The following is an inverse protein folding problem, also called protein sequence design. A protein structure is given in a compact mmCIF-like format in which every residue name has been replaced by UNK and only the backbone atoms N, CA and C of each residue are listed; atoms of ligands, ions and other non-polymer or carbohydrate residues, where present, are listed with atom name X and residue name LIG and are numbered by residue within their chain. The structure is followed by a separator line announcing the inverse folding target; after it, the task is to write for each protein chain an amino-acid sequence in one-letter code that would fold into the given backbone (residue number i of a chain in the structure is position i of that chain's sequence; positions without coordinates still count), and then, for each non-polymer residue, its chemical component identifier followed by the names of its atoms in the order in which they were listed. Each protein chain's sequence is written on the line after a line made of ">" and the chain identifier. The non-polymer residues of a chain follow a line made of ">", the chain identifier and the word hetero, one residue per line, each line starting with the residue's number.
data_IF_997122955324
#
_entry.id   IF_997122955324
#
_cell.length_a   1.000
_cell.length_b   1.000
_cell.length_c   1.000
_cell.angle_alpha   90.00
_cell.angle_beta   90.00
_cell.angle_gamma   90.00
#
_symmetry.space_group_name_H-M   'P 1'
#
loop_
_entity.id
_entity.type
_entity.pdbx_description
1 polymer ?
#
# COMPACT_ATOMS: atom_id res chain seq x y z
N UNK A 1 -26.96 -2.30 6.63
CA UNK A 1 -26.35 -3.92 6.38
C UNK A 1 -25.60 -4.15 7.91
N UNK A 2 -25.57 -4.99 8.37
CA UNK A 2 -25.28 -6.06 9.77
C UNK A 2 -23.32 -5.68 9.60
N UNK A 3 -22.49 -5.17 10.49
CA UNK A 3 -21.34 -5.49 10.63
C UNK A 3 -21.12 -6.77 11.09
N UNK A 4 -21.16 -7.76 10.28
CA UNK A 4 -20.55 -9.00 10.10
C UNK A 4 -19.26 -9.19 10.36
N UNK A 5 -18.15 -9.63 11.51
CA UNK A 5 -17.26 -9.95 11.84
C UNK A 5 -16.18 -10.81 10.74
N UNK A 6 -15.56 -10.04 9.90
CA UNK A 6 -14.57 -10.92 9.09
C UNK A 6 -14.00 -12.52 9.77
N UNK A 7 -14.43 -13.50 8.35
CA UNK A 7 -13.87 -14.71 8.89
C UNK A 7 -12.86 -15.13 8.24
N UNK A 8 -12.05 -16.03 8.33
CA UNK A 8 -10.45 -16.37 7.70
C UNK A 8 -10.61 -16.11 6.35
N UNK A 9 -12.05 -16.61 5.53
CA UNK A 9 -12.06 -17.03 4.36
C UNK A 9 -12.23 -15.41 3.91
N UNK A 10 -12.99 -14.85 4.31
CA UNK A 10 -13.10 -13.33 4.14
C UNK A 10 -11.56 -12.59 3.97
N UNK A 11 -10.89 -12.93 4.80
CA UNK A 11 -9.12 -12.18 5.34
C UNK A 11 -8.48 -12.68 3.95
N UNK A 12 -8.66 -13.54 3.55
CA UNK A 12 -8.00 -14.52 2.42
C UNK A 12 -8.33 -14.19 1.41
N UNK A 13 -9.45 -14.29 0.63
CA UNK A 13 -10.10 -13.47 0.00
C UNK A 13 -9.96 -11.84 -0.59
N UNK A 14 -9.72 -11.31 -0.13
CA UNK A 14 -9.51 -10.00 0.04
C UNK A 14 -8.01 -9.52 0.31
N UNK A 15 -7.05 -10.49 0.67
CA UNK A 15 -5.64 -10.00 0.79
C UNK A 15 -4.90 -10.62 -0.86
N UNK A 16 -5.67 -11.60 -1.20
CA UNK A 16 -5.12 -12.15 -2.30
C UNK A 16 -5.80 -11.69 -3.52
N UNK A 17 -7.06 -11.10 -3.79
CA UNK A 17 -7.81 -10.15 -4.54
C UNK A 17 -6.92 -8.38 -4.54
N UNK A 18 -5.95 -8.06 -3.27
CA UNK A 18 -5.76 -6.81 -2.95
C UNK A 18 -4.77 -7.20 -3.96
N UNK A 19 -3.62 -8.59 -3.26
CA UNK A 19 -1.99 -8.25 -3.75
C UNK A 19 -2.36 -8.43 -5.34
N UNK A 20 -3.40 -9.20 -6.07
CA UNK A 20 -3.61 -9.33 -7.52
C UNK A 20 -4.06 -7.70 -8.21
N UNK A 21 -4.73 -7.24 -7.91
CA UNK A 21 -4.85 -5.71 -7.98
C UNK A 21 -4.14 -4.89 -8.27
N UNK A 22 -3.30 -4.80 -7.04
CA UNK A 22 -1.57 -4.29 -6.93
C UNK A 22 -0.94 -4.07 -8.17
N UNK A 23 -0.99 -5.72 -8.66
CA UNK A 23 0.26 -6.02 -10.10
C UNK A 23 -0.83 -6.34 -11.33
N UNK A 24 -2.27 -5.32 -11.30
CA UNK A 24 -2.71 -5.40 -12.36
C UNK A 24 -2.83 -6.98 -12.88
N UNK A 25 -3.09 -7.52 -12.47
CA UNK A 25 -3.68 -9.06 -12.03
C UNK A 25 -4.87 -9.38 -11.88
N UNK A 26 -5.84 -10.32 -12.56
CA UNK A 26 -6.99 -10.66 -12.25
C UNK A 26 -7.23 -12.16 -11.86
N UNK A 27 -8.37 -12.74 -11.09
CA UNK A 27 -8.32 -13.95 -10.90
C UNK A 27 -9.72 -14.44 -11.34
N UNK A 28 -9.95 -15.66 -11.55
CA UNK A 28 -11.48 -15.89 -11.77
C UNK A 28 -12.35 -16.37 -10.53
N UNK A 29 -13.41 -16.08 -10.76
CA UNK A 29 -14.15 -16.41 -8.83
C UNK A 29 -14.10 -17.87 -8.54
N UNK A 30 -14.23 -19.02 -9.63
CA UNK A 30 -14.07 -20.48 -9.54
C UNK A 30 -12.52 -20.36 -9.17
N UNK A 31 -11.46 -20.15 -10.10
CA UNK A 31 -10.04 -20.32 -9.38
C UNK A 31 -9.47 -20.21 -8.01
N UNK A 32 -9.98 -19.14 -7.53
CA UNK A 32 -10.10 -18.29 -6.17
C UNK A 32 -10.79 -19.65 -4.95
N UNK A 33 -11.78 -19.86 -6.12
CA UNK A 33 -12.91 -20.95 -4.33
C UNK A 33 -12.18 -22.13 -4.68
N UNK A 34 -11.60 -22.47 -5.84
CA UNK A 34 -11.05 -23.87 -5.85
C UNK A 34 -9.55 -23.62 -4.86
N UNK A 35 -8.76 -22.53 -4.53
CA UNK A 35 -7.62 -22.01 -4.13
C UNK A 35 -7.97 -22.01 -2.78
N UNK A 36 -9.20 -21.50 -2.12
CA UNK A 36 -9.71 -21.71 -0.74
C UNK A 36 -10.03 -22.71 -0.32
N UNK A 37 -11.05 -23.76 -1.01
CA UNK A 37 -11.05 -25.14 -0.83
C UNK A 37 -9.83 -25.78 -0.52
N UNK A 38 -8.86 -25.68 -1.19
CA UNK A 38 -7.26 -26.53 -1.34
C UNK A 38 -7.03 -26.07 -0.02
N UNK A 39 -6.43 -24.46 -0.09
CA UNK A 39 -5.87 -24.09 0.98
C UNK A 39 -6.43 -24.61 2.72
N UNK A 40 -7.56 -24.47 2.61
CA UNK A 40 -8.50 -24.42 4.35
C UNK A 40 -8.97 -25.55 4.22
N UNK A 41 -8.44 -26.97 3.82
CA UNK A 41 -9.43 -27.95 3.56
C UNK A 41 -10.59 -28.52 3.81
N UNK A 42 -11.29 -27.30 2.85
CA UNK A 42 -12.78 -27.60 2.95
C UNK A 42 -13.33 -28.42 2.04
N UNK A 43 -14.52 -29.70 2.61
CA UNK A 43 -14.98 -31.10 1.97
C UNK A 43 -15.05 -30.19 0.48
N UNK A 44 -16.06 -31.09 -0.30
CA UNK A 44 -16.12 -30.73 -1.69
C UNK A 44 -17.87 -30.72 -1.39
N UNK A 45 -18.67 -29.70 -1.73
CA UNK A 45 -19.84 -29.22 -1.23
C UNK A 45 -20.65 -28.38 -2.43
N UNK A 46 -21.39 -28.95 -3.35
CA UNK A 46 -21.98 -27.38 -3.87
C UNK A 46 -22.70 -26.49 -3.47
N UNK A 47 -23.14 -26.31 -1.76
CA UNK A 47 -23.36 -25.64 -1.49
C UNK A 47 -22.76 -24.74 -0.76
N UNK A 48 -21.12 -25.52 -0.29
CA UNK A 48 -20.02 -24.70 0.10
C UNK A 48 -19.50 -23.77 -1.10
N UNK A 49 -19.36 -24.06 -2.06
CA UNK A 49 -19.10 -23.20 -3.44
C UNK A 49 -20.10 -21.85 -3.97
N UNK A 50 -21.08 -22.22 -3.48
CA UNK A 50 -22.09 -20.83 -3.92
C UNK A 50 -21.46 -19.78 -2.51
N UNK A 51 -21.39 -20.24 -1.44
CA UNK A 51 -21.01 -19.17 -0.44
C UNK A 51 -19.52 -18.66 -0.43
N UNK A 52 -18.76 -19.79 -0.77
CA UNK A 52 -17.49 -18.88 -1.34
C UNK A 52 -17.31 -18.22 -2.17
N UNK A 53 -18.18 -18.34 -3.45
CA UNK A 53 -19.00 -17.54 -4.63
C UNK A 53 -18.79 -15.88 -3.77
N UNK A 54 -20.12 -15.82 -2.81
CA UNK A 54 -20.85 -14.69 -2.28
C UNK A 54 -19.57 -13.64 -1.56
N UNK A 55 -18.96 -14.83 -0.45
CA UNK A 55 -17.55 -14.13 -0.24
C UNK A 55 -16.63 -13.73 -1.28
N UNK A 56 -16.19 -14.19 -1.91
CA UNK A 56 -15.20 -13.41 -3.20
C UNK A 56 -16.11 -12.34 -3.66
N UNK A 57 -17.20 -12.54 -3.90
CA UNK A 57 -18.23 -11.15 -5.23
C UNK A 57 -18.09 -10.40 -3.77
N UNK A 58 -18.23 -10.41 -2.43
CA UNK A 58 -17.81 -9.54 -1.17
C UNK A 58 -16.61 -8.75 -1.09
N UNK A 59 -16.09 -9.75 -1.41
CA UNK A 59 -14.47 -9.46 -1.30
C UNK A 59 -14.11 -8.26 -2.50
N UNK A 60 -14.11 -9.12 -3.72
CA UNK A 60 -14.28 -7.96 -4.84
C UNK A 60 -14.78 -6.42 -4.77
N UNK A 61 -15.86 -6.44 -4.41
CA UNK A 61 -16.69 -4.90 -4.15
C UNK A 61 -15.79 -4.25 -3.20
N UNK A 62 -15.31 -4.83 -2.07
CA UNK A 62 -14.44 -4.24 -1.27
C UNK A 62 -12.81 -3.54 -1.79
N UNK A 63 -12.49 -4.69 -2.21
CA UNK A 63 -11.03 -4.35 -2.66
C UNK A 63 -11.37 -3.52 -3.83
N UNK A 64 -12.18 -3.85 -4.60
CA UNK A 64 -12.19 -2.31 -5.81
C UNK A 64 -12.46 -0.71 -4.85
N UNK A 65 -13.74 -0.90 -4.21
CA UNK A 65 -13.83 0.53 -3.33
C UNK A 65 -12.98 0.91 -2.59
N UNK A 66 -11.55 0.24 -2.47
CA UNK A 66 -10.27 0.27 -1.60
C UNK A 66 -9.10 0.70 -2.70
N UNK A 67 -9.49 -0.04 -4.03
CA UNK A 67 -8.57 1.09 -4.85
C UNK A 67 -8.79 2.48 -5.45
N UNK A 68 -10.25 2.60 -5.91
CA UNK A 68 -11.40 3.61 -6.54
C UNK A 68 -10.12 4.84 -5.01
N UNK A 69 -10.51 4.57 -3.56
CA UNK A 69 -10.35 5.27 -2.61
C UNK A 69 -8.58 5.71 -2.99
N UNK A 70 -7.81 4.44 -3.44
CA UNK A 70 -6.15 4.92 -2.84
C UNK A 70 -5.85 5.51 -4.19
N UNK A 71 -6.74 5.46 -5.60
CA UNK A 71 -6.02 6.17 -6.63
C UNK A 71 -6.69 7.43 -6.74
N UNK A 72 -7.66 8.00 -5.56
CA UNK A 72 -8.11 9.23 -5.45
C UNK A 72 -7.28 10.06 -4.52
N UNK A 73 -6.69 9.11 -3.43
CA UNK A 73 -5.48 9.77 -2.57
C UNK A 73 -4.64 9.98 -3.20
N UNK A 74 -4.14 8.86 -3.94
CA UNK A 74 -2.96 9.23 -4.93
C UNK A 74 -2.63 10.85 -5.62
N UNK A 75 -3.69 11.38 -6.25
CA UNK A 75 -3.34 12.95 -6.50
C UNK A 75 -3.51 13.65 -5.62
N UNK A 76 -4.58 13.69 -4.76
CA UNK A 76 -4.49 14.28 -3.50
C UNK A 76 -2.93 14.54 -2.50
N UNK A 77 -2.48 13.44 -2.83
CA UNK A 77 -1.21 12.90 -2.09
C UNK A 77 0.02 13.85 -2.78
N UNK A 78 -0.08 13.73 -3.76
CA UNK A 78 0.90 13.92 -4.43
C UNK A 78 0.79 15.51 -4.80
N UNK A 79 -0.38 16.27 -4.80
CA UNK A 79 -0.40 18.15 -4.40
C UNK A 79 0.25 18.41 -3.55
N UNK A 80 -0.43 18.02 -2.31
CA UNK A 80 -0.02 17.64 -0.72
C UNK A 80 1.44 17.58 -0.50
N UNK A 81 2.12 16.33 -1.09
CA UNK A 81 3.10 16.58 -1.04
C UNK A 81 4.46 16.95 -1.68
N UNK A 82 3.88 17.82 -2.64
CA UNK A 82 4.52 18.28 -3.88
C UNK A 82 4.94 17.08 -4.43
N UNK A 83 5.11 16.00 -4.60
CA UNK A 83 5.73 15.04 -5.32
C UNK A 83 5.25 14.61 -6.56
N UNK A 84 5.74 14.11 -7.64
CA UNK A 84 5.17 13.50 -8.75
C UNK A 84 4.21 12.43 -8.24
N UNK A 85 3.18 12.13 -8.45
CA UNK A 85 1.88 11.17 -8.56
C UNK A 85 2.71 10.05 -9.00
N UNK A 86 3.60 9.57 -9.58
CA UNK A 86 4.14 8.31 -10.09
C UNK A 86 4.87 7.75 -8.95
N UNK A 87 5.66 9.04 -8.36
CA UNK A 87 6.57 8.06 -6.77
C UNK A 87 5.47 8.59 -5.97
N UNK A 88 4.37 8.77 -5.49
CA UNK A 88 3.25 8.55 -4.63
C UNK A 88 2.76 7.18 -4.70
N UNK A 89 2.17 7.31 -6.00
CA UNK A 89 1.56 5.81 -6.03
C UNK A 89 2.47 4.66 -6.22
N UNK A 90 4.25 4.56 -6.20
CA UNK A 90 4.75 2.96 -5.71
C UNK A 90 4.67 3.49 -4.79
N UNK A 91 4.80 4.69 -3.75
CA UNK A 91 4.98 4.51 -1.88
C UNK A 91 3.38 4.22 -1.89
N UNK A 92 2.17 4.51 -2.40
CA UNK A 92 0.97 4.10 -2.20
C UNK A 92 0.93 2.39 -2.27
N UNK A 93 1.53 1.86 -3.44
CA UNK A 93 1.48 0.66 -3.75
C UNK A 93 2.30 -0.60 -2.89
N UNK A 94 3.26 -0.37 -2.75
CA UNK A 94 4.15 -0.87 -1.87
C UNK A 94 3.81 -0.52 -0.19
N UNK A 95 2.44 0.29 -0.02
CA UNK A 95 2.44 0.27 1.47
C UNK A 95 3.36 1.24 2.30
N UNK A 96 4.01 2.16 1.96
CA UNK A 96 5.03 3.23 2.72
C UNK A 96 3.76 4.62 2.64
N UNK A 97 3.30 4.30 1.68
CA UNK A 97 2.26 5.74 2.08
C UNK A 97 1.03 5.24 2.13
N UNK A 98 0.43 5.72 3.00
CA UNK A 98 -1.18 5.34 3.81
C UNK A 98 -1.66 6.53 3.90
N UNK A 99 -3.24 6.37 4.51
CA UNK A 99 -4.19 7.28 5.43
C UNK A 99 -3.50 7.79 6.59
N UNK A 100 -2.92 6.14 7.06
CA UNK A 100 -2.38 6.66 8.24
C UNK A 100 -0.79 7.30 9.10
N UNK A 101 -0.26 7.52 8.30
CA UNK A 101 0.86 7.54 8.36
C UNK A 101 0.88 8.46 7.30
N UNK A 102 0.23 9.36 7.00
CA UNK A 102 0.08 10.96 5.51
C UNK A 102 0.66 12.00 6.26
N UNK A 103 0.47 12.03 7.30
CA UNK A 103 0.53 13.35 8.56
C UNK A 103 1.97 13.04 8.69
N UNK A 104 2.79 11.87 9.26
CA UNK A 104 3.99 12.18 9.65
C UNK A 104 5.04 12.14 7.97
N UNK A 105 4.92 11.82 7.10
CA UNK A 105 5.52 11.87 5.83
C UNK A 105 5.66 13.17 5.44
N UNK A 106 4.01 13.99 5.41
CA UNK A 106 4.56 15.37 4.90
C UNK A 106 5.23 16.09 6.11
N UNK A 107 5.19 16.05 7.26
CA UNK A 107 6.01 16.73 8.17
C UNK A 107 7.73 16.33 7.68
N UNK A 108 8.23 15.29 7.87
CA UNK A 108 8.98 14.70 7.54
C UNK A 108 10.01 15.40 6.52
N UNK A 109 9.44 15.17 5.07
CA UNK A 109 9.27 16.04 3.98
C UNK A 109 9.39 17.36 4.20
N UNK A 110 8.75 18.10 4.81
CA UNK A 110 8.53 19.62 4.74
C UNK A 110 9.85 19.99 5.72
N UNK A 111 10.02 19.29 6.95
CA UNK A 111 11.43 19.53 7.54
C UNK A 111 12.42 19.41 6.91
N UNK A 112 12.90 18.36 6.02
CA UNK A 112 13.60 18.30 4.91
C UNK A 112 13.98 19.14 4.15
N UNK A 113 12.49 20.43 3.60
CA UNK A 113 12.17 20.98 2.67
C UNK A 113 12.58 22.83 3.19
N UNK A 114 12.28 22.36 4.16
CA UNK A 114 13.17 23.84 5.25
C UNK A 114 14.71 23.38 5.27
N UNK A 115 14.86 22.45 5.67
CA UNK A 115 16.51 22.33 5.35
C UNK A 115 17.03 22.78 4.48
N UNK A 116 16.99 21.98 3.50
CA UNK A 116 17.55 22.34 2.37
C UNK A 116 17.38 24.38 1.57
N UNK A 117 16.54 24.81 2.21
CA UNK A 117 16.30 26.04 1.56
C UNK A 117 17.00 26.74 2.95
N UNK A 118 17.40 26.75 3.70
CA UNK A 118 18.20 27.26 5.26
C UNK A 118 19.55 27.33 4.46
N UNK A 119 19.94 26.62 3.78
CA UNK A 119 21.51 25.90 3.50
C UNK A 119 22.46 25.18 4.29
N UNK A 120 21.75 24.60 5.57
CA UNK A 120 21.66 24.14 6.63
C UNK A 120 22.99 22.32 5.88
N UNK A 121 22.04 22.33 5.26
CA UNK A 121 22.41 20.57 4.84
C UNK A 121 23.96 20.73 3.39
N UNK A 122 23.78 21.45 2.69
CA UNK A 122 24.83 21.76 2.10
C UNK A 122 26.54 22.54 3.05
N UNK A 123 26.17 23.13 4.03
CA UNK A 123 27.17 23.88 4.88
C UNK A 123 27.42 22.01 6.23
N UNK A 124 26.50 21.34 6.49
CA UNK A 124 26.60 20.09 6.89
C UNK A 124 28.03 19.10 6.39
N UNK A 125 26.92 19.18 4.85
CA UNK A 125 28.19 18.11 4.09
C UNK A 125 29.48 18.76 3.56
N UNK A 126 29.01 19.97 3.07
CA UNK A 126 30.75 20.19 3.60
C UNK A 126 32.27 20.49 4.20
N UNK A 127 31.30 20.44 5.35
CA UNK A 127 31.93 20.59 6.67
C UNK A 127 32.03 19.51 6.89
N UNK A 128 31.57 17.78 6.81
CA UNK A 128 31.61 16.37 6.84
C UNK A 128 33.02 16.35 5.88
N UNK A 129 32.55 16.96 4.73
CA UNK A 129 34.14 16.71 3.25
C UNK A 129 35.64 17.08 3.87
N UNK A 130 35.28 18.61 4.59
CA UNK A 130 36.49 19.34 5.15
C UNK A 130 37.02 18.55 5.81
N UNK A 131 36.28 17.76 7.07
CA UNK A 131 37.10 16.78 8.28
C UNK A 131 37.66 15.31 7.26
N UNK A 132 36.96 14.90 6.68
CA UNK A 132 37.35 13.34 5.71
C UNK A 132 38.38 13.82 4.57
N UNK A 133 38.88 15.11 4.51
CA UNK A 133 40.02 15.50 3.71
C UNK A 133 41.16 16.61 4.17
N UNK A 134 41.19 16.94 5.94
CA UNK A 134 41.87 17.46 6.61
C UNK A 134 42.53 16.70 7.59
N UNK A 135 42.17 15.59 7.43
CA UNK A 135 42.49 14.44 8.58
C UNK A 135 42.98 13.29 8.05
N UNK A 136 44.81 13.03 7.36
CA UNK A 136 45.66 12.20 7.75
C UNK A 136 47.11 13.03 7.39
N UNK A 137 47.74 13.46 8.42
CA UNK A 137 48.89 13.66 8.16
C UNK A 137 49.42 13.03 9.86
N UNK A 138 50.03 11.94 9.75
CA UNK A 138 50.90 11.35 10.37
C UNK A 138 52.28 12.74 10.41
#
# INVERSE_FOLDING_TARGET
>A
MANRKKNKLDIHAETRLWNLSLKNQQIATKDLADEMIYRFHLGNSAWRDQDLQKIILAARRRVMRRRSKMKKNISAWALKLFLPEKVVAQWAVNGWLTEKNFAAVYEILSAYRALLISGEIETGINELKIREQGGYSF
#
